data_IF_498398806174
#
_entry.id   IF_498398806174
#
_cell.length_a   1.000
_cell.length_b   1.000
_cell.length_c   1.000
_cell.angle_alpha   90.00
_cell.angle_beta   90.00
_cell.angle_gamma   90.00
#
_symmetry.space_group_name_H-M   'P 1'
#
loop_
_entity.id
_entity.type
_entity.pdbx_description
1 polymer ?
#
# COMPACT_ATOMS: atom_id res chain seq x y z
N UNK A 1 -21.66 -19.63 11.36
CA UNK A 1 -20.81 -19.57 10.62
C UNK A 1 -20.23 -18.80 10.02
N UNK A 2 -18.84 -17.45 10.61
CA UNK A 2 -18.56 -16.36 9.93
C UNK A 2 -17.80 -16.62 8.58
N UNK A 3 -18.06 -16.75 7.64
CA UNK A 3 -17.35 -17.15 6.56
C UNK A 3 -16.60 -16.16 6.04
N UNK A 4 -15.24 -16.54 6.12
CA UNK A 4 -14.26 -16.01 5.83
C UNK A 4 -13.87 -15.20 4.61
N UNK A 5 -14.09 -13.45 3.96
CA UNK A 5 -13.91 -13.00 3.12
C UNK A 5 -13.40 -13.11 2.00
N UNK A 6 -11.84 -13.28 2.82
CA UNK A 6 -10.50 -13.96 1.14
C UNK A 6 -10.42 -15.63 1.33
N UNK A 7 -11.24 -16.16 1.56
CA UNK A 7 -10.92 -17.89 1.69
C UNK A 7 -10.63 -17.93 0.71
N UNK A 8 -9.75 -18.95 -0.04
CA UNK A 8 -9.26 -19.39 -1.42
C UNK A 8 -9.01 -17.83 -1.89
N UNK A 9 -8.48 -16.70 -1.52
CA UNK A 9 -7.69 -15.63 -2.10
C UNK A 9 -6.60 -16.03 -2.02
N UNK A 10 -5.33 -15.69 -2.65
CA UNK A 10 -3.95 -15.13 -2.57
C UNK A 10 -3.49 -13.37 -2.92
N UNK A 11 -2.35 -13.78 -1.63
CA UNK A 11 -2.33 -12.01 -2.26
C UNK A 11 -0.33 -12.24 -2.03
N UNK A 12 0.59 -11.55 -2.84
CA UNK A 12 1.45 -10.97 -2.97
C UNK A 12 1.44 -9.50 -1.85
N UNK A 13 1.96 -9.44 -1.29
CA UNK A 13 2.52 -7.92 -0.41
C UNK A 13 3.73 -7.02 -0.40
N UNK A 14 4.10 -6.44 -0.64
CA UNK A 14 5.60 -6.18 -0.80
C UNK A 14 5.73 -5.00 0.12
N UNK A 15 7.23 -4.81 0.67
CA UNK A 15 7.46 -4.42 1.64
C UNK A 15 6.67 -4.52 3.02
N UNK A 16 5.98 -5.92 3.37
CA UNK A 16 4.93 -5.73 4.41
C UNK A 16 6.23 -6.77 5.70
N UNK A 17 7.32 -6.74 5.92
CA UNK A 17 7.88 -7.10 7.19
C UNK A 17 7.54 -6.37 8.02
N UNK A 18 6.74 -5.11 7.92
CA UNK A 18 6.37 -4.00 9.08
C UNK A 18 5.70 -3.25 8.78
N UNK A 19 4.74 -2.05 9.64
CA UNK A 19 3.85 -1.59 8.93
C UNK A 19 2.87 -1.81 8.47
N UNK A 20 2.31 -0.99 7.65
CA UNK A 20 1.19 -0.93 6.82
C UNK A 20 1.00 -2.14 6.10
N UNK A 21 1.94 -2.65 5.51
CA UNK A 21 2.16 -3.60 4.51
C UNK A 21 2.20 -5.32 5.23
N UNK A 22 2.82 -5.37 6.48
CA UNK A 22 2.75 -6.20 7.58
C UNK A 22 0.53 -6.07 8.18
N UNK A 23 0.34 -4.90 8.25
CA UNK A 23 -0.79 -4.88 9.02
C UNK A 23 -2.24 -5.48 7.88
N UNK A 24 -1.83 -5.18 6.45
CA UNK A 24 -2.55 -5.70 5.03
C UNK A 24 -2.35 -7.48 5.35
N UNK A 25 -1.01 -7.78 5.01
CA UNK A 25 -0.92 -8.83 5.16
C UNK A 25 -1.83 -10.29 6.33
N UNK A 26 -1.48 -9.07 7.32
CA UNK A 26 -1.73 -10.21 8.72
C UNK A 26 -3.61 -10.40 8.46
N UNK A 27 -4.16 -9.41 8.03
CA UNK A 27 -5.54 -9.41 8.36
C UNK A 27 -5.99 -9.69 7.11
N UNK A 28 -5.49 -10.15 5.76
CA UNK A 28 -5.93 -10.65 4.86
C UNK A 28 -6.04 -12.24 5.10
N UNK A 29 -4.48 -12.50 5.82
CA UNK A 29 -4.55 -13.87 5.96
C UNK A 29 -5.57 -14.29 7.36
N UNK A 30 -5.33 -13.28 8.41
CA UNK A 30 -6.73 -13.85 9.32
C UNK A 30 -8.33 -14.14 8.67
N UNK A 31 -8.50 -13.93 7.88
CA UNK A 31 -9.37 -13.41 6.39
C UNK A 31 -9.58 -14.72 5.54
N UNK A 32 -8.31 -15.20 5.55
CA UNK A 32 -8.49 -16.77 5.10
C UNK A 32 -7.56 -16.67 3.85
N UNK A 33 -6.70 -15.76 3.30
CA UNK A 33 -6.28 -15.51 2.09
C UNK A 33 -4.72 -16.24 2.32
N UNK A 34 -4.29 -16.96 1.34
CA UNK A 34 -2.88 -17.48 1.31
C UNK A 34 -1.88 -15.77 0.78
N UNK A 35 -0.61 -15.69 1.72
CA UNK A 35 0.16 -14.89 1.57
C UNK A 35 1.75 -14.93 0.95
N UNK A 36 1.95 -14.33 -0.20
CA UNK A 36 3.12 -14.29 -0.16
C UNK A 36 3.74 -12.75 0.17
N UNK A 37 4.34 -12.82 1.83
CA UNK A 37 4.86 -11.55 2.06
C UNK A 37 6.30 -11.49 1.28
N UNK A 38 6.24 -10.27 1.14
CA UNK A 38 8.00 -10.01 0.58
C UNK A 38 8.29 -8.40 1.76
N UNK A 39 9.92 -8.76 1.81
CA UNK A 39 10.29 -7.52 2.19
C UNK A 39 11.72 -7.87 1.75
N UNK A 40 12.73 -6.69 2.06
CA UNK A 40 14.18 -6.61 1.35
C UNK A 40 15.15 -7.17 2.35
N UNK A 41 14.85 -6.91 3.67
CA UNK A 41 14.97 -7.55 4.93
C UNK A 41 14.53 -9.11 5.54
N UNK A 42 15.24 -10.27 4.82
CA UNK A 42 15.00 -10.98 4.84
C UNK A 42 14.70 -11.99 6.18
N UNK A 43 15.19 -11.19 7.20
CA UNK A 43 14.71 -11.25 9.05
C UNK A 43 13.43 -10.35 9.55
N UNK A 44 13.31 -9.60 8.58
CA UNK A 44 11.93 -8.79 8.97
C UNK A 44 10.88 -9.96 8.48
N UNK A 45 10.46 -10.26 6.77
CA UNK A 45 10.25 -10.92 6.34
C UNK A 45 9.81 -12.10 6.82
N UNK A 46 10.84 -13.11 7.61
CA UNK A 46 10.61 -14.39 8.52
C UNK A 46 9.69 -14.10 9.30
N UNK A 47 10.20 -13.33 9.87
CA UNK A 47 9.11 -12.90 11.73
C UNK A 47 7.95 -12.62 11.19
N UNK A 48 8.06 -11.18 10.06
CA UNK A 48 6.01 -11.34 9.83
C UNK A 48 5.93 -12.51 9.40
N UNK A 49 5.99 -13.53 8.51
CA UNK A 49 5.26 -14.53 7.79
C UNK A 49 5.28 -15.15 9.11
N UNK A 50 6.18 -15.69 10.38
CA UNK A 50 5.94 -16.60 11.50
C UNK A 50 4.60 -16.08 12.39
N UNK A 51 4.68 -14.33 13.18
CA UNK A 51 4.07 -14.39 13.46
C UNK A 51 2.06 -14.62 12.94
N UNK A 52 2.03 -14.29 11.23
CA UNK A 52 1.03 -14.30 10.96
C UNK A 52 0.22 -16.22 11.06
N UNK A 53 1.26 -16.91 10.71
CA UNK A 53 1.18 -18.93 11.00
C UNK A 53 0.86 -19.09 12.22
N UNK A 54 1.92 -18.16 13.55
CA UNK A 54 1.40 -18.56 14.49
C UNK A 54 -0.36 -18.36 14.83
N UNK A 55 -0.91 -17.58 14.18
CA UNK A 55 -2.18 -17.25 14.38
C UNK A 55 -3.31 -17.93 13.90
N UNK A 56 -2.30 -18.80 12.62
CA UNK A 56 -3.58 -19.34 11.88
C UNK A 56 -4.14 -19.18 10.72
N UNK A 57 -2.84 -17.99 10.24
CA UNK A 57 -2.97 -17.81 8.66
C UNK A 57 -1.85 -18.52 7.94
N UNK A 58 -1.71 -18.82 6.52
CA UNK A 58 -0.78 -19.13 5.55
C UNK A 58 -0.31 -17.97 5.22
N UNK A 59 1.40 -18.05 5.31
CA UNK A 59 1.80 -17.28 4.64
C UNK A 59 3.39 -17.58 4.42
N UNK A 60 3.83 -17.25 3.35
CA UNK A 60 5.76 -17.74 2.95
C UNK A 60 6.10 -16.61 2.47
N UNK A 61 6.86 -16.05 3.98
CA UNK A 61 8.05 -15.31 3.26
C UNK A 61 8.54 -14.92 2.03
N UNK A 62 8.89 -14.34 1.45
CA UNK A 62 9.96 -14.28 0.35
C UNK A 62 11.17 -12.77 -0.01
N UNK A 63 11.79 -13.02 0.73
CA UNK A 63 13.33 -11.65 0.80
C UNK A 63 13.05 -11.39 -0.63
N UNK A 64 13.54 -9.95 -0.84
CA UNK A 64 14.17 -9.44 -2.09
C UNK A 64 14.14 -8.18 -2.46
N UNK A 65 14.55 -7.30 -3.13
CA UNK A 65 14.18 -6.14 -3.67
C UNK A 65 12.61 -5.97 -4.48
N UNK A 66 12.02 -5.28 -4.26
CA UNK A 66 10.61 -5.61 -4.91
C UNK A 66 10.86 -4.72 -6.33
N UNK A 67 12.08 -3.70 -6.47
CA UNK A 67 12.30 -3.10 -7.77
C UNK A 67 12.98 -4.31 -8.84
N UNK A 68 13.03 -5.51 -8.35
CA UNK A 68 13.80 -6.49 -9.05
C UNK A 68 12.87 -7.22 -10.33
N UNK A 69 13.23 -7.59 -11.10
CA UNK A 69 12.22 -8.23 -12.05
C UNK A 69 11.73 -9.55 -11.38
N UNK A 70 13.32 -10.36 -11.13
CA UNK A 70 13.36 -11.65 -11.12
C UNK A 70 12.53 -11.71 -9.82
N UNK A 71 13.04 -10.91 -8.86
CA UNK A 71 12.36 -11.11 -7.55
C UNK A 71 10.64 -11.14 -7.41
N UNK A 72 10.65 -9.99 -8.00
CA UNK A 72 9.15 -10.42 -8.81
C UNK A 72 8.05 -11.13 -9.13
N UNK A 73 8.83 -11.83 -10.15
CA UNK A 73 8.38 -12.94 -11.24
C UNK A 73 8.87 -14.30 -10.19
N UNK A 74 9.89 -14.66 -9.70
CA UNK A 74 10.03 -15.85 -8.01
C UNK A 74 8.60 -15.24 -6.87
N UNK A 75 8.12 -14.25 -6.81
CA UNK A 75 6.96 -14.09 -6.01
C UNK A 75 5.64 -14.37 -6.89
N UNK A 76 5.52 -14.09 -7.85
CA UNK A 76 4.34 -14.93 -8.64
C UNK A 76 4.29 -16.39 -8.82
N UNK A 77 5.62 -16.86 -9.20
CA UNK A 77 5.73 -18.05 -9.32
C UNK A 77 5.21 -19.07 -8.14
N UNK A 78 5.79 -18.41 -6.87
CA UNK A 78 5.94 -19.24 -5.27
C UNK A 78 4.46 -19.21 -5.27
N UNK A 79 3.72 -17.90 -5.33
CA UNK A 79 2.20 -17.59 -5.14
C UNK A 79 1.27 -19.37 -6.24
N UNK A 80 1.51 -18.92 -6.76
CA UNK A 80 0.92 -20.20 -7.81
C UNK A 80 1.24 -21.26 -7.27
N UNK A 81 3.24 -22.16 -7.62
CA UNK A 81 3.30 -23.30 -6.67
C UNK A 81 2.81 -23.79 -5.23
N UNK A 82 2.56 -22.66 -4.68
CA UNK A 82 2.12 -23.05 -3.14
C UNK A 82 0.74 -22.97 -2.92
N UNK A 83 0.39 -21.96 -3.82
CA UNK A 83 -0.97 -21.47 -3.58
C UNK A 83 -2.09 -22.04 -4.67
N UNK A 84 -1.63 -22.06 -6.08
CA UNK A 84 -2.72 -23.02 -7.18
C UNK A 84 -2.71 -21.73 -8.40
N UNK A 85 -2.82 -20.25 -7.36
CA UNK A 85 -3.28 -19.09 -8.06
C UNK A 85 -2.38 -17.85 -7.17
N UNK A 86 -2.82 -16.86 -7.89
CA UNK A 86 -2.66 -15.46 -7.63
C UNK A 86 -3.64 -14.46 -8.09
N UNK A 87 -4.39 -13.77 -7.20
CA UNK A 87 -5.71 -13.00 -6.96
C UNK A 87 -5.84 -11.61 -6.69
N UNK A 88 -4.68 -11.46 -5.75
CA UNK A 88 -4.58 -9.98 -5.27
C UNK A 88 -3.02 -9.60 -5.01
N UNK A 89 -2.80 -8.05 -5.29
CA UNK A 89 -0.98 -7.85 -5.27
C UNK A 89 -1.32 -6.27 -4.80
N UNK A 90 -0.56 -6.22 -3.77
CA UNK A 90 -0.77 -5.01 -2.84
C UNK A 90 1.06 -4.04 -3.30
N UNK A 91 1.02 -3.60 -4.16
CA UNK A 91 2.35 -2.82 -4.39
C UNK A 91 2.20 -1.88 -3.46
N UNK A 92 3.05 -1.91 -1.89
CA UNK A 92 3.25 -1.27 -0.54
C UNK A 92 4.51 -0.92 -0.56
N UNK A 93 5.47 -1.43 -0.68
CA UNK A 93 7.18 -1.20 -0.84
C UNK A 93 7.22 0.28 -1.14
N UNK A 94 8.11 0.82 -0.44
CA UNK A 94 8.24 2.29 -0.48
C UNK A 94 9.21 2.89 0.09
N UNK A 95 9.96 3.75 -0.30
CA UNK A 95 11.12 4.24 0.38
C UNK A 95 10.55 5.86 0.49
N UNK A 96 11.32 7.00 1.66
CA UNK A 96 10.96 8.21 1.73
C UNK A 96 12.13 8.95 2.18
N UNK A 97 12.73 9.75 0.96
CA UNK A 97 13.71 10.30 0.87
C UNK A 97 13.45 11.94 0.96
N UNK A 98 14.05 12.78 2.10
CA UNK A 98 13.96 14.22 1.96
C UNK A 98 15.07 14.48 1.50
N UNK A 99 14.84 15.93 1.24
CA UNK A 99 16.01 16.76 0.56
C UNK A 99 15.53 18.00 0.14
N UNK A 100 16.00 19.03 0.00
CA UNK A 100 16.27 20.29 -0.50
C UNK A 100 16.18 20.54 -2.12
N UNK A 101 15.05 20.58 -2.41
CA UNK A 101 15.15 20.46 -4.16
C UNK A 101 16.19 21.17 -4.89
N UNK A 102 16.72 22.21 -4.67
CA UNK A 102 17.99 22.40 -4.99
C UNK A 102 19.29 21.66 -5.09
N UNK A 103 19.65 20.99 -4.47
CA UNK A 103 20.52 20.18 -3.64
C UNK A 103 19.93 18.83 -4.02
N UNK A 104 19.29 18.32 -4.73
CA UNK A 104 18.54 17.32 -4.12
C UNK A 104 19.48 16.05 -5.02
N UNK A 105 19.59 15.04 -4.32
CA UNK A 105 20.70 13.81 -4.58
C UNK A 105 20.67 13.31 -5.92
N UNK A 106 20.97 13.07 -7.17
CA UNK A 106 20.28 12.23 -8.01
C UNK A 106 20.44 10.79 -8.27
N UNK A 107 21.15 10.12 -7.24
CA UNK A 107 20.69 8.60 -6.61
C UNK A 107 19.52 8.88 -6.10
N UNK A 108 19.42 9.52 -4.78
CA UNK A 108 18.09 9.28 -4.44
C UNK A 108 16.84 9.47 -5.04
N UNK A 109 17.04 10.66 -6.24
CA UNK A 109 16.16 10.46 -7.21
C UNK A 109 15.84 8.93 -7.63
N UNK A 110 17.12 8.52 -8.46
CA UNK A 110 16.89 7.26 -9.04
C UNK A 110 15.94 6.08 -8.28
N UNK A 111 16.42 5.97 -7.14
CA UNK A 111 16.48 4.96 -5.81
C UNK A 111 14.45 4.97 -5.65
N UNK A 112 14.34 6.78 -5.43
CA UNK A 112 13.10 6.88 -4.77
C UNK A 112 11.70 6.17 -6.50
N UNK A 113 12.29 6.82 -7.20
CA UNK A 113 11.93 6.15 -8.89
C UNK A 113 12.06 4.41 -8.49
N UNK A 114 12.99 4.50 -8.76
CA UNK A 114 12.84 2.80 -8.59
C UNK A 114 12.46 1.75 -7.89
N UNK A 115 12.39 1.99 -6.70
CA UNK A 115 11.86 1.20 -5.41
C UNK A 115 9.77 1.82 -5.70
N UNK A 116 9.75 3.18 -5.72
CA UNK A 116 8.34 3.50 -5.45
C UNK A 116 7.57 3.67 -7.16
N UNK A 117 8.34 3.55 -7.54
CA UNK A 117 7.23 3.83 -9.01
C UNK A 117 7.36 2.77 -10.29
N UNK A 118 8.97 2.34 -10.47
CA UNK A 118 9.16 1.04 -10.93
C UNK A 118 8.77 -0.38 -10.72
N UNK A 119 9.07 -0.53 -9.43
CA UNK A 119 8.67 -1.54 -8.54
C UNK A 119 7.23 -1.97 -8.63
N UNK A 120 6.59 -0.92 -8.35
CA UNK A 120 4.92 -1.01 -8.65
C UNK A 120 4.57 -1.15 -9.66
N UNK A 121 5.18 -0.40 -10.84
CA UNK A 121 4.59 -1.25 -11.98
C UNK A 121 4.77 -2.86 -12.39
N UNK A 122 5.89 -3.06 -12.36
CA UNK A 122 6.84 -4.22 -12.13
C UNK A 122 5.28 -5.09 -11.34
N UNK A 123 5.40 -5.57 -10.77
CA UNK A 123 4.44 -6.03 -9.48
C UNK A 123 2.96 -6.33 -10.32
N UNK A 124 2.90 -4.94 -10.73
CA UNK A 124 1.55 -4.83 -11.53
C UNK A 124 1.32 -5.63 -12.57
N UNK A 125 2.37 -5.37 -13.18
CA UNK A 125 2.13 -6.41 -14.93
C UNK A 125 2.61 -7.87 -14.77
N UNK A 126 2.85 -7.89 -13.56
CA UNK A 126 3.11 -9.27 -13.29
C UNK A 126 2.21 -10.06 -13.09
N UNK A 127 1.63 -9.35 -12.23
CA UNK A 127 0.12 -9.91 -11.24
C UNK A 127 -0.69 -10.39 -12.30
N UNK A 128 -0.98 -8.66 -12.73
CA UNK A 128 -2.19 -8.66 -13.82
C UNK A 128 -1.76 -10.07 -15.14
N UNK A 129 -0.69 -10.07 -15.66
CA UNK A 129 -0.33 -11.26 -16.36
C UNK A 129 -1.04 -12.38 -16.32
N UNK A 130 -0.86 -13.00 -14.59
CA UNK A 130 -0.97 -13.90 -13.86
C UNK A 130 -2.32 -14.42 -13.95
N UNK A 131 -3.04 -13.16 -13.66
CA UNK A 131 -4.74 -13.09 -13.41
C UNK A 131 -5.54 -13.22 -14.88
N UNK A 132 -4.69 -12.59 -15.58
CA UNK A 132 -5.45 -12.71 -17.21
C UNK A 132 -5.31 -14.24 -18.09
N UNK A 133 -4.09 -15.14 -17.43
CA UNK A 133 -3.76 -16.33 -17.90
C UNK A 133 -4.78 -17.36 -16.97
N UNK A 134 -4.73 -17.26 -16.06
CA UNK A 134 -5.99 -17.76 -14.93
C UNK A 134 -7.73 -17.27 -15.30
N UNK A 135 -7.67 -16.09 -15.88
CA UNK A 135 -9.52 -16.08 -16.21
C UNK A 135 -9.98 -15.91 -15.10
N UNK A 136 -9.28 -15.40 -14.12
CA UNK A 136 -10.01 -15.59 -12.51
C UNK A 136 -10.26 -14.00 -12.42
N UNK A 137 -10.30 -12.62 -13.24
CA UNK A 137 -10.56 -12.00 -12.36
C UNK A 137 -9.34 -11.33 -11.12
N UNK A 138 -9.33 -10.47 -10.65
CA UNK A 138 -8.37 -10.07 -9.70
C UNK A 138 -8.36 -8.75 -8.96
N UNK A 139 -7.26 -7.89 -8.25
CA UNK A 139 -7.50 -7.17 -7.18
C UNK A 139 -6.15 -6.83 -7.28
N UNK A 140 -6.22 -5.45 -7.59
CA UNK A 140 -4.47 -4.79 -7.80
C UNK A 140 -4.46 -3.22 -6.59
N UNK A 141 -3.76 -3.39 -5.63
CA UNK A 141 -3.95 -2.32 -4.71
C UNK A 141 -2.33 -1.56 -5.21
N UNK A 142 -2.25 -0.35 -5.18
CA UNK A 142 -1.36 0.56 -4.91
C UNK A 142 -1.16 1.55 -4.40
N UNK A 143 -0.16 1.29 -3.24
CA UNK A 143 -0.09 2.28 -2.05
C UNK A 143 0.75 3.51 -2.07
N UNK A 144 -0.56 4.41 -2.46
CA UNK A 144 -0.16 6.12 -2.72
C UNK A 144 0.16 7.14 -1.75
N UNK A 145 0.08 8.39 -0.90
CA UNK A 145 0.22 9.15 -0.27
C UNK A 145 -0.32 10.21 -0.48
N UNK A 146 -1.32 10.81 0.71
CA UNK A 146 -1.70 12.40 0.85
C UNK A 146 -0.46 13.26 -0.38
N UNK A 147 0.43 12.93 0.06
CA UNK A 147 1.49 13.86 -0.60
C UNK A 147 1.73 13.81 -2.13
N UNK A 148 0.91 12.29 -2.63
CA UNK A 148 0.38 12.34 -4.39
C UNK A 148 -0.32 13.58 -5.25
N UNK A 149 -0.95 14.35 -4.13
CA UNK A 149 -2.21 15.26 -4.41
C UNK A 149 -2.04 16.66 -3.40
N UNK A 150 -0.77 16.53 -2.45
CA UNK A 150 -0.86 17.76 -1.83
C UNK A 150 0.67 17.90 -1.69
N UNK A 151 0.49 19.37 -1.80
CA UNK A 151 2.04 19.90 -1.49
C UNK A 151 2.75 19.38 -0.19
N UNK A 152 3.95 18.97 -0.09
CA UNK A 152 4.73 18.74 1.32
C UNK A 152 6.39 19.09 1.32
N UNK A 153 6.46 20.35 2.19
CA UNK A 153 8.02 20.35 1.75
C UNK A 153 9.29 19.18 2.15
N UNK A 154 10.15 19.28 0.99
CA UNK A 154 11.11 18.34 0.77
C UNK A 154 10.67 16.73 0.56
N UNK A 155 9.80 16.67 -0.02
CA UNK A 155 9.03 15.58 -0.56
C UNK A 155 9.27 15.57 -2.00
N UNK A 156 9.21 16.48 -2.97
CA UNK A 156 9.38 16.61 -4.34
C UNK A 156 9.38 15.69 -4.84
N UNK A 157 10.47 14.40 -4.82
CA UNK A 157 10.49 13.57 -5.09
C UNK A 157 9.83 12.09 -5.06
N UNK A 158 9.17 12.28 -4.06
CA UNK A 158 8.31 11.36 -3.45
C UNK A 158 7.06 10.91 -3.68
N UNK A 159 6.45 12.81 -3.79
CA UNK A 159 5.51 13.28 -4.28
C UNK A 159 4.68 12.88 -5.76
N UNK A 160 6.06 12.72 -6.24
CA UNK A 160 5.75 12.74 -8.29
C UNK A 160 5.81 11.19 -8.39
N UNK A 161 6.52 10.77 -7.29
CA UNK A 161 6.17 8.86 -7.74
C UNK A 161 4.71 8.52 -6.66
N UNK A 162 3.94 8.98 -5.59
CA UNK A 162 2.95 8.36 -5.62
C UNK A 162 1.79 9.08 -6.18
N UNK A 163 2.04 10.24 -6.33
CA UNK A 163 1.17 11.01 -7.70
C UNK A 163 0.96 9.93 -9.07
N UNK A 164 2.06 9.68 -9.76
CA UNK A 164 2.25 8.45 -10.38
C UNK A 164 1.81 7.52 -10.23
N UNK A 165 1.64 6.87 -8.52
CA UNK A 165 0.80 5.47 -9.33
C UNK A 165 -0.93 5.61 -9.08
N UNK A 166 -1.39 6.77 -8.58
CA UNK A 166 -2.70 7.30 -8.87
C UNK A 166 -3.36 7.34 -10.22
N UNK A 167 -2.42 7.91 -11.05
CA UNK A 167 -2.08 8.18 -12.22
C UNK A 167 -2.21 6.65 -13.29
N UNK A 168 -1.04 6.19 -12.55
CA UNK A 168 -1.27 4.62 -13.13
C UNK A 168 -2.47 3.59 -12.75
N UNK A 169 -2.91 3.54 -11.62
CA UNK A 169 -4.00 3.01 -11.22
C UNK A 169 -5.64 3.27 -12.52
N UNK A 170 -5.59 4.76 -12.42
CA UNK A 170 -6.60 5.29 -13.44
C UNK A 170 -6.31 4.88 -14.94
N UNK A 171 -4.97 4.80 -15.23
CA UNK A 171 -4.52 4.30 -16.76
C UNK A 171 -5.17 3.44 -17.06
N UNK A 172 -4.48 2.41 -16.00
CA UNK A 172 -4.94 0.76 -16.51
C UNK A 172 -6.52 -0.06 -16.66
N UNK A 173 -7.31 0.87 -15.75
CA UNK A 173 -8.25 0.67 -16.23
C UNK A 173 -9.47 -0.02 -17.39
N UNK A 174 -8.63 0.64 -18.88
CA UNK A 174 -8.92 0.33 -19.83
C UNK A 174 -8.27 -1.22 -19.88
N UNK A 175 -6.79 -1.61 -19.59
CA UNK A 175 -6.24 -2.33 -20.19
C UNK A 175 -6.63 -3.85 -19.02
N UNK A 176 -7.11 -3.55 -17.92
CA UNK A 176 -7.52 -4.40 -17.09
C UNK A 176 -8.97 -5.12 -17.08
N UNK A 177 -9.74 -3.93 -17.06
CA UNK A 177 -11.19 -4.41 -16.75
C UNK A 177 -11.69 -5.49 -17.58
N UNK A 178 -11.26 -5.34 -18.94
CA UNK A 178 -11.88 -6.66 -19.77
C UNK A 178 -11.76 -7.77 -19.31
N UNK A 179 -10.26 -8.17 -18.24
CA UNK A 179 -10.31 -9.73 -17.62
C UNK A 179 -10.86 -9.10 -16.11
N UNK A 180 -11.91 -8.33 -15.90
CA UNK A 180 -12.32 -8.65 -14.41
C UNK A 180 -11.24 -8.28 -13.32
N UNK A 181 -10.26 -7.85 -13.58
CA UNK A 181 -9.03 -7.12 -12.85
C UNK A 181 -9.19 -5.67 -12.47
N UNK A 182 -9.25 -5.10 -10.86
CA UNK A 182 -9.84 -3.75 -10.44
C UNK A 182 -8.45 -3.49 -10.57
N UNK A 183 -8.20 -2.36 -10.51
CA UNK A 183 -6.60 -1.44 -9.81
C UNK A 183 -7.46 0.00 -8.79
N UNK A 184 -6.54 -0.24 -7.98
CA UNK A 184 -7.05 1.20 -6.93
C UNK A 184 -5.49 1.64 -6.78
N UNK A 185 -5.89 2.32 -5.81
CA UNK A 185 -4.63 3.20 -4.92
C UNK A 185 -5.41 3.43 -3.41
N UNK A 186 -4.81 3.49 -2.67
CA UNK A 186 -5.04 4.01 -1.34
C UNK A 186 -3.66 5.40 -1.09
N UNK A 187 -4.34 6.28 -0.19
CA UNK A 187 -3.78 7.32 0.00
C UNK A 187 -3.36 7.68 1.37
N UNK A 188 -2.44 7.35 2.23
CA UNK A 188 -2.28 7.29 3.65
C UNK A 188 -2.19 8.56 4.04
N UNK A 189 -2.82 9.44 4.76
CA UNK A 189 -2.15 10.43 5.73
C UNK A 189 -1.13 10.00 6.88
N UNK A 190 -0.63 11.01 7.74
CA UNK A 190 0.09 10.40 8.53
C UNK A 190 0.21 9.63 9.22
N UNK A 191 0.44 8.26 9.52
CA UNK A 191 0.46 7.03 10.28
C UNK A 191 1.57 7.09 10.70
N UNK A 192 1.06 5.99 11.93
CA UNK A 192 1.93 5.99 12.98
C UNK A 192 2.71 4.28 12.34
N UNK A 193 3.92 4.23 12.37
CA UNK A 193 4.85 2.96 12.07
C UNK A 193 5.76 2.71 12.98
N UNK A 194 6.23 2.12 13.30
CA UNK A 194 7.90 1.80 14.19
C UNK A 194 9.28 2.49 13.24
N UNK A 195 8.62 2.48 12.00
CA UNK A 195 9.54 3.53 11.48
C UNK A 195 9.20 5.47 12.05
N UNK A 196 8.03 5.48 12.11
CA UNK A 196 7.65 7.48 11.70
C UNK A 196 8.13 7.47 13.32
N UNK A 197 7.87 6.70 14.15
CA UNK A 197 7.95 6.66 15.62
C UNK A 197 9.13 6.94 16.11
N UNK A 198 10.43 5.56 15.34
CA UNK A 198 11.56 5.92 15.44
C UNK A 198 12.26 6.74 14.73
N UNK A 199 11.93 7.86 13.82
CA UNK A 199 12.44 9.10 13.25
C UNK A 199 11.87 9.98 13.90
N UNK A 200 10.46 10.10 14.78
CA UNK A 200 10.38 11.09 15.34
C UNK A 200 9.41 10.78 16.59
N UNK A 201 9.85 10.66 17.63
CA UNK A 201 8.98 10.51 18.74
C UNK A 201 7.90 11.32 19.44
N UNK A 202 8.15 12.59 18.37
CA UNK A 202 6.55 13.47 18.85
C UNK A 202 5.46 13.66 17.43
N UNK A 203 5.86 12.49 16.74
CA UNK A 203 4.89 12.50 15.35
C UNK A 203 3.61 12.10 16.17
N UNK A 204 3.01 11.93 17.20
CA UNK A 204 2.06 11.32 17.47
C UNK A 204 1.27 12.97 17.91
N UNK A 205 1.72 13.49 18.49
CA UNK A 205 1.54 14.94 19.37
C UNK A 205 1.87 15.98 18.23
N UNK A 206 2.45 15.87 17.24
CA UNK A 206 2.44 17.17 16.58
C UNK A 206 1.15 16.49 15.15
N UNK A 207 0.87 15.50 14.67
CA UNK A 207 -0.24 14.78 14.37
C UNK A 207 -1.66 15.31 14.86
N UNK A 208 -1.85 15.09 15.93
CA UNK A 208 -2.98 15.11 16.63
C UNK A 208 -3.24 16.26 16.78
N UNK A 209 -2.63 17.49 16.63
CA UNK A 209 -2.74 19.10 16.64
C UNK A 209 -2.95 19.47 15.34
N UNK A 210 -3.03 18.48 14.08
CA UNK A 210 -3.61 19.22 12.88
C UNK A 210 -4.56 18.30 12.35
N UNK A 211 -4.75 16.90 12.61
CA UNK A 211 -5.59 15.74 12.32
C UNK A 211 -6.96 16.68 12.64
N UNK A 212 -7.70 16.66 11.51
CA UNK A 212 -9.50 16.72 11.95
C UNK A 212 -10.13 15.90 13.01
N UNK A 213 -9.30 14.35 13.16
CA UNK A 213 -9.70 13.10 13.68
C UNK A 213 -9.17 13.43 15.34
N UNK A 214 -8.47 14.26 15.20
CA UNK A 214 -7.53 14.70 16.72
C UNK A 214 -6.20 13.42 16.95
N UNK A 215 -5.83 12.80 15.90
CA UNK A 215 -4.86 11.74 15.90
C UNK A 215 -4.15 11.49 14.66
N UNK A 216 -3.09 10.98 13.93
CA UNK A 216 -2.68 10.19 12.81
C UNK A 216 -3.34 8.47 13.22
N UNK A 217 -3.56 8.33 11.55
CA UNK A 217 -3.80 7.18 11.62
C UNK A 217 -3.14 5.93 12.15
N UNK A 218 -3.58 4.83 12.94
CA UNK A 218 -2.23 3.69 12.89
C UNK A 218 -2.43 2.92 11.84
N UNK A 219 -1.54 1.90 11.53
CA UNK A 219 -1.79 0.63 10.27
C UNK A 219 -2.62 0.23 10.11
N UNK A 220 -3.80 -0.18 11.09
CA UNK A 220 -4.96 -0.76 11.27
C UNK A 220 -6.14 0.03 10.26
N UNK A 221 -6.03 1.49 10.21
CA UNK A 221 -7.06 2.01 9.43
C UNK A 221 -6.79 2.31 8.21
N UNK A 222 -5.34 2.16 7.82
CA UNK A 222 -4.92 1.82 6.63
C UNK A 222 -5.36 0.49 5.54
N UNK A 223 -4.99 -0.30 6.60
CA UNK A 223 -5.65 -2.29 6.12
C UNK A 223 -7.13 -2.06 5.83
N UNK A 224 -7.69 -1.51 6.53
CA UNK A 224 -9.20 -1.61 6.40
C UNK A 224 -9.41 -1.01 5.32
N UNK A 225 -9.03 0.05 5.05
CA UNK A 225 -9.42 0.59 3.39
C UNK A 225 -8.58 -0.31 2.43
N UNK A 226 -7.71 -0.54 2.66
CA UNK A 226 -7.06 -1.51 1.90
C UNK A 226 -8.15 -3.16 1.43
N UNK A 227 -8.07 -3.54 2.56
CA UNK A 227 -9.01 -4.83 2.38
C UNK A 227 -10.72 -4.49 1.77
N UNK A 228 -10.93 -3.94 2.11
CA UNK A 228 -12.80 -3.43 1.66
C UNK A 228 -12.40 -2.57 -0.20
N UNK A 229 -11.22 -2.57 -0.57
CA UNK A 229 -10.95 -2.16 -1.80
C UNK A 229 -10.41 -3.60 -2.47
N UNK A 230 -9.66 -4.66 -1.83
CA UNK A 230 -9.94 -5.85 -2.28
C UNK A 230 -10.32 -6.75 -2.08
N UNK A 231 -11.63 -6.55 -1.56
CA UNK A 231 -12.71 -7.69 -1.19
C UNK A 231 -13.75 -7.36 -2.60
N UNK A 232 -14.33 -9.20 -2.36
CA UNK A 232 -15.44 -9.20 -3.38
C UNK A 232 -16.60 -7.98 -3.36
N UNK A 233 -16.46 -7.09 -2.39
CA UNK A 233 -17.86 -6.23 -2.36
C UNK A 233 -17.41 -4.55 -3.06
N UNK A 234 -15.99 -4.57 -3.72
CA UNK A 234 -15.50 -3.47 -4.39
C UNK A 234 -15.23 -3.69 -5.58
N UNK A 235 -16.29 -4.91 -6.26
CA UNK A 235 -15.71 -5.51 -7.93
C UNK A 235 -15.99 -4.05 -8.74
N UNK A 236 -16.53 -3.43 -8.78
CA UNK A 236 -16.92 -2.30 -9.76
C UNK A 236 -16.55 -0.68 -9.43
N UNK A 237 -15.56 -1.06 -8.21
CA UNK A 237 -14.64 0.46 -7.42
C UNK A 237 -13.42 0.00 -8.52
N UNK A 238 -12.74 0.87 -9.76
CA UNK A 238 -11.47 0.44 -10.11
C UNK A 238 -10.95 1.95 -10.39
N UNK A 239 -9.73 2.26 -10.90
CA UNK A 239 -9.54 3.67 -11.23
C UNK A 239 -9.56 4.59 -10.08
N UNK A 240 -9.98 4.59 -8.66
CA UNK A 240 -10.19 5.04 -7.68
C UNK A 240 -8.70 5.32 -6.75
N UNK A 241 -8.30 6.63 -6.19
CA UNK A 241 -7.81 6.70 -4.87
C UNK A 241 -8.26 7.26 -3.90
N UNK A 242 -8.34 6.20 -2.83
CA UNK A 242 -8.96 6.35 -1.54
C UNK A 242 -7.73 6.69 -0.29
N UNK A 243 -8.92 8.23 -0.29
CA UNK A 243 -7.77 9.30 1.27
C UNK A 243 -7.91 8.20 2.33
N UNK A 244 -7.00 8.30 2.91
CA UNK A 244 -7.05 7.82 4.24
C UNK A 244 -6.00 8.96 5.53
N UNK A 245 -6.72 9.82 5.64
CA UNK A 245 -5.97 11.04 6.32
C UNK A 245 -6.65 11.66 7.64
N UNK A 246 -7.85 10.69 8.08
CA UNK A 246 -8.55 11.62 9.39
C UNK A 246 -8.88 12.93 8.58
N UNK A 247 -9.17 13.44 7.13
CA UNK A 247 -9.35 15.14 7.18
C UNK A 247 -8.32 15.80 6.90
N UNK A 248 -7.14 15.59 6.94
CA UNK A 248 -6.50 16.74 6.85
C UNK A 248 -6.36 17.03 5.52
N UNK A 249 -6.42 16.17 4.59
CA UNK A 249 -6.60 17.35 3.14
C UNK A 249 -7.58 17.68 2.95
N UNK A 250 -8.75 17.54 3.58
CA UNK A 250 -10.04 18.03 3.35
C UNK A 250 -10.21 19.45 4.23
N UNK A 251 -9.64 20.45 4.85
CA UNK A 251 -9.25 21.27 5.23
C UNK A 251 -8.05 22.13 4.55
N UNK A 252 -8.81 23.41 4.76
CA UNK A 252 -7.48 24.63 4.49
C UNK A 252 -7.36 25.42 5.88
N UNK A 253 -6.63 26.10 6.18
CA UNK A 253 -6.38 26.83 6.76
C UNK A 253 -6.83 28.12 6.89
N UNK A 254 -8.01 28.30 7.83
CA UNK A 254 -9.35 29.03 8.05
C UNK A 254 -8.43 30.12 8.89
N UNK A 255 -9.50 31.25 8.47
CA UNK A 255 -9.41 32.70 9.57
C UNK A 255 -9.64 32.11 11.05
N UNK A 256 -9.41 32.93 11.80
CA UNK A 256 -9.66 32.51 13.47
C UNK A 256 -11.05 32.89 14.10
N UNK A 257 -12.21 31.92 13.39
CA UNK A 257 -13.72 32.31 13.69
C UNK A 257 -13.74 32.20 15.02
N UNK A 258 -13.34 31.89 16.39
CA UNK A 258 -13.48 31.98 17.69
C UNK A 258 -14.33 33.11 17.98
N UNK A 259 -14.59 33.84 17.26
CA UNK A 259 -15.82 35.33 17.90
C UNK A 259 -16.50 35.26 16.94
N UNK A 260 -16.73 34.49 16.30
CA UNK A 260 -17.86 34.49 15.79
C UNK A 260 -19.01 33.72 16.28
N UNK A 261 -19.96 34.87 16.22
CA UNK A 261 -21.49 34.44 17.07
C UNK A 261 -22.12 33.25 15.51
N UNK A 262 -22.19 31.97 15.70
CA UNK A 262 -23.13 31.39 15.25
C UNK A 262 -24.77 31.35 16.07
N UNK A 263 -25.24 32.07 14.98
CA UNK A 263 -27.03 32.43 15.47
C UNK A 263 -27.79 31.21 14.76
#
# INVERSE_FOLDING_TARGET
MNTLIFTGQVAIVTGAGQGIGFEIAKQLANQGAGIILNDIDQSLARQAAEVIRENGGECIAFAGDSSDPEVINGMVDEAVKCFGKLTMAVANAGITLFGDFFEYPVENLRKVLEVNLAGSFLLTQAAAKQMRQQKSGGRILLMSSVVGHQAHQFLGAYAMTKAGLEMLAKNLVLELSPYGITINSVAPGATLTERTLTEDPAYPKTWSAITPMGRPAICEDIANAALFLLSPFSGHITGQSLVVDGGWTSVSPLPDLSNMEVK
#
